data_IF_762976268743
#
_entry.id   IF_762976268743
#
_cell.length_a   1.000
_cell.length_b   1.000
_cell.length_c   1.000
_cell.angle_alpha   90.00
_cell.angle_beta   90.00
_cell.angle_gamma   90.00
#
_symmetry.space_group_name_H-M   'P 1'
#
loop_
_entity.id
_entity.type
_entity.pdbx_description
1 polymer ?
#
# COMPACT_ATOMS: atom_id res chain seq x y z
N UNK A 1 94.53 -4.11 73.71
CA UNK A 1 94.37 -2.34 73.64
C UNK A 1 93.89 -1.66 73.81
N UNK A 2 93.90 -0.96 75.26
CA UNK A 2 94.39 0.27 75.27
C UNK A 2 93.22 1.22 74.76
N UNK A 3 92.40 2.06 75.36
CA UNK A 3 92.39 2.98 76.60
C UNK A 3 91.56 4.30 76.59
N UNK A 4 90.35 4.54 77.55
CA UNK A 4 90.46 5.35 78.30
C UNK A 4 90.18 6.56 77.64
N UNK A 5 88.97 7.39 78.26
CA UNK A 5 88.63 7.84 79.94
C UNK A 5 87.55 8.73 80.10
N UNK A 6 86.82 8.27 81.63
CA UNK A 6 86.25 9.15 81.67
C UNK A 6 86.84 10.75 82.42
N UNK A 7 85.76 11.41 83.06
CA UNK A 7 85.68 12.61 83.86
C UNK A 7 85.28 14.02 83.21
N UNK A 8 84.41 14.99 83.68
CA UNK A 8 83.71 14.83 85.16
C UNK A 8 82.89 16.38 85.65
N UNK A 9 81.60 15.70 85.34
CA UNK A 9 80.82 16.60 87.09
C UNK A 9 81.17 18.46 86.91
N UNK A 10 80.07 19.04 87.42
CA UNK A 10 79.67 19.95 89.06
C UNK A 10 79.03 21.43 88.48
N UNK A 11 77.79 21.47 89.26
CA UNK A 11 77.18 22.19 89.97
C UNK A 11 76.95 23.94 89.09
N UNK A 12 76.08 24.27 89.79
CA UNK A 12 74.88 24.90 91.15
C UNK A 12 74.78 26.30 90.68
N UNK A 13 73.22 27.04 91.34
CA UNK A 13 72.79 27.15 91.97
C UNK A 13 71.57 28.35 91.43
N UNK A 14 70.50 28.17 91.98
CA UNK A 14 69.91 28.99 92.80
C UNK A 14 69.65 30.32 92.91
N UNK A 15 68.89 31.23 92.93
CA UNK A 15 68.33 32.38 93.50
C UNK A 15 66.55 32.68 93.05
N UNK A 16 65.70 32.03 94.51
CA UNK A 16 64.42 32.49 94.81
C UNK A 16 63.87 33.86 95.08
N UNK A 17 62.89 34.81 94.77
CA UNK A 17 62.26 35.69 95.57
C UNK A 17 61.12 35.68 94.87
N UNK A 18 59.78 35.73 96.00
CA UNK A 18 58.52 36.90 95.79
C UNK A 18 57.59 36.89 95.00
N UNK A 19 55.99 36.33 95.22
CA UNK A 19 55.12 36.38 96.13
C UNK A 19 54.05 37.72 95.26
N UNK A 20 53.05 37.67 94.44
CA UNK A 20 51.81 37.91 95.16
C UNK A 20 50.72 37.77 94.24
N UNK A 21 49.75 36.61 93.91
CA UNK A 21 48.58 36.51 93.69
C UNK A 21 47.67 37.54 92.36
N UNK A 22 47.16 36.56 91.61
CA UNK A 22 45.21 37.03 91.09
C UNK A 22 45.02 35.48 90.19
N UNK A 23 43.49 35.04 90.40
CA UNK A 23 42.75 34.01 90.59
C UNK A 23 42.48 34.12 88.73
N UNK A 24 42.39 32.88 88.79
CA UNK A 24 41.54 31.83 87.69
C UNK A 24 40.94 32.17 86.64
N UNK A 25 40.81 32.07 85.46
CA UNK A 25 39.85 31.08 84.40
C UNK A 25 40.29 29.84 83.71
N UNK A 26 39.85 28.51 83.58
CA UNK A 26 39.74 27.49 83.11
C UNK A 26 39.31 27.28 81.50
N UNK A 27 39.82 27.08 80.30
CA UNK A 27 39.27 26.45 79.18
C UNK A 27 39.91 27.25 77.67
N UNK A 28 40.00 26.52 76.38
CA UNK A 28 39.91 25.12 76.19
C UNK A 28 41.18 24.15 75.46
N UNK A 29 41.10 23.34 75.47
CA UNK A 29 42.25 22.37 74.67
C UNK A 29 42.33 22.95 73.43
N UNK A 30 43.96 23.21 73.25
CA UNK A 30 44.02 23.44 71.17
C UNK A 30 45.54 22.25 70.93
N UNK A 31 45.23 21.39 70.14
CA UNK A 31 44.05 20.97 69.22
C UNK A 31 44.17 19.46 69.47
N UNK A 32 43.14 18.66 69.07
CA UNK A 32 43.07 17.19 68.87
C UNK A 32 43.88 16.41 67.53
N UNK A 33 44.29 16.09 67.14
CA UNK A 33 44.69 15.28 66.29
C UNK A 33 43.66 14.99 65.08
N UNK A 34 43.15 15.90 65.20
CA UNK A 34 42.25 15.50 63.16
C UNK A 34 43.55 14.81 62.34
N UNK A 35 42.79 13.40 62.57
CA UNK A 35 43.38 12.51 61.32
C UNK A 35 42.24 12.87 60.48
N UNK A 36 42.66 13.22 59.03
CA UNK A 36 41.83 13.12 57.94
C UNK A 36 42.15 12.56 56.95
N UNK A 37 41.40 11.34 55.99
CA UNK A 37 41.70 10.99 54.71
C UNK A 37 40.80 11.93 53.67
N UNK A 38 41.06 12.90 52.94
CA UNK A 38 40.48 13.39 51.94
C UNK A 38 40.27 12.49 51.40
N UNK A 39 38.82 12.08 51.27
CA UNK A 39 38.08 11.80 49.76
C UNK A 39 37.75 13.00 48.86
N UNK A 40 38.22 12.83 47.80
CA UNK A 40 37.79 13.68 46.64
C UNK A 40 37.19 12.86 45.50
N UNK A 41 35.48 13.21 45.53
CA UNK A 41 34.80 12.94 44.77
C UNK A 41 34.69 13.59 43.70
N UNK A 42 34.85 12.95 42.26
CA UNK A 42 34.66 14.19 41.25
C UNK A 42 32.93 14.62 40.75
N UNK A 43 32.55 15.51 41.36
CA UNK A 43 31.25 15.88 41.98
C UNK A 43 30.66 16.70 40.34
N UNK A 44 31.38 16.87 39.25
CA UNK A 44 30.77 17.72 38.18
C UNK A 44 29.54 16.54 37.92
N UNK A 45 29.56 15.92 38.12
CA UNK A 45 28.10 14.93 37.32
C UNK A 45 27.58 14.07 37.98
N UNK A 46 27.78 14.59 39.93
CA UNK A 46 26.84 14.62 40.71
C UNK A 46 25.95 15.48 40.73
N UNK A 47 24.34 14.54 40.96
CA UNK A 47 23.43 16.06 41.25
C UNK A 47 22.89 16.50 42.57
N UNK A 48 22.45 17.99 42.72
CA UNK A 48 22.67 18.41 44.14
C UNK A 48 21.69 17.82 44.72
N UNK A 49 22.05 17.34 46.42
CA UNK A 49 21.44 16.97 47.52
C UNK A 49 21.37 15.56 47.05
N UNK A 50 22.56 14.48 46.58
CA UNK A 50 23.14 13.30 46.72
C UNK A 50 23.43 12.92 48.24
N UNK A 51 23.72 12.19 48.43
CA UNK A 51 24.48 12.05 50.33
C UNK A 51 25.18 11.23 49.31
N UNK A 52 26.82 11.69 49.54
CA UNK A 52 27.91 10.83 49.81
C UNK A 52 28.68 10.32 50.99
N UNK A 53 28.65 9.07 50.91
CA UNK A 53 29.41 8.13 52.47
C UNK A 53 30.54 7.92 52.06
N UNK A 54 31.06 7.57 53.45
CA UNK A 54 32.67 7.15 53.71
C UNK A 54 31.90 6.12 54.49
N UNK A 55 32.06 4.52 54.45
CA UNK A 55 31.87 3.40 55.32
C UNK A 55 32.85 2.78 55.49
N UNK A 56 33.07 1.94 56.62
CA UNK A 56 33.80 1.26 57.35
C UNK A 56 33.31 -0.16 57.57
N UNK A 57 33.21 -1.09 56.85
CA UNK A 57 32.11 -2.45 57.00
C UNK A 57 31.11 -2.08 56.67
N UNK A 58 30.00 -2.24 57.56
CA UNK A 58 28.47 -1.34 57.09
C UNK A 58 28.66 0.07 57.92
N UNK A 59 29.38 0.17 59.07
CA UNK A 59 29.19 2.27 59.46
C UNK A 59 29.58 2.89 58.42
N UNK A 60 28.44 3.79 58.37
CA UNK A 60 29.10 5.59 58.04
C UNK A 60 29.65 6.53 58.77
N UNK A 61 31.02 6.46 58.42
CA UNK A 61 31.75 7.27 59.03
C UNK A 61 31.75 8.60 59.17
N UNK A 62 32.07 9.25 57.86
CA UNK A 62 31.85 10.33 56.82
C UNK A 62 30.64 10.85 55.99
N UNK A 63 29.96 11.61 56.05
CA UNK A 63 28.48 11.77 54.36
C UNK A 63 28.79 13.09 54.39
N UNK A 64 28.78 14.16 53.68
CA UNK A 64 28.38 15.06 53.26
C UNK A 64 27.01 14.93 51.84
N UNK A 65 26.39 15.72 51.80
CA UNK A 65 25.04 15.78 50.85
C UNK A 65 25.52 17.31 49.83
N UNK A 66 25.66 16.91 48.69
CA UNK A 66 26.22 17.69 47.39
C UNK A 66 25.65 18.98 47.66
N UNK A 67 25.84 19.98 47.76
CA UNK A 67 25.39 21.54 47.44
C UNK A 67 26.15 21.96 45.95
N UNK A 68 25.38 22.75 45.82
CA UNK A 68 25.31 23.65 44.53
C UNK A 68 26.26 25.24 44.60
N UNK A 69 27.37 24.67 45.54
CA UNK A 69 28.65 26.42 45.89
C UNK A 69 29.32 26.69 45.09
N UNK A 70 27.79 27.46 43.94
CA UNK A 70 28.72 28.62 43.70
C UNK A 70 30.38 28.78 42.32
N UNK A 71 30.22 27.66 42.20
CA UNK A 71 31.56 27.26 41.38
C UNK A 71 31.29 25.86 41.21
N UNK A 72 31.95 25.36 39.94
CA UNK A 72 32.58 24.03 39.48
C UNK A 72 33.49 23.54 40.60
N UNK A 73 32.79 23.06 41.50
CA UNK A 73 32.95 22.08 43.12
C UNK A 73 33.29 20.44 42.27
N UNK A 74 34.98 20.44 41.47
CA UNK A 74 35.62 19.04 41.00
C UNK A 74 35.30 18.28 41.49
N UNK A 75 35.73 18.82 43.30
CA UNK A 75 35.40 17.76 44.31
C UNK A 75 35.08 18.24 45.73
N UNK A 76 34.25 16.65 46.38
CA UNK A 76 33.83 17.06 47.54
C UNK A 76 34.68 16.00 48.67
N UNK A 77 34.98 16.63 49.32
CA UNK A 77 35.94 16.54 50.69
C UNK A 77 35.16 15.83 52.21
N UNK A 78 34.85 14.18 52.50
CA UNK A 78 34.67 13.63 53.25
C UNK A 78 35.85 13.62 54.25
N UNK A 79 35.82 14.35 55.72
CA UNK A 79 36.36 13.65 56.72
C UNK A 79 36.24 12.85 57.71
N UNK A 80 37.37 11.50 57.12
CA UNK A 80 36.38 10.21 58.32
C UNK A 80 37.30 10.87 59.43
N UNK A 81 36.85 10.55 60.74
CA UNK A 81 37.52 11.19 61.86
C UNK A 81 37.94 9.72 62.35
N UNK A 82 39.29 9.52 63.33
CA UNK A 82 39.47 8.76 64.17
C UNK A 82 39.10 8.51 65.44
N UNK A 83 39.66 6.99 65.60
CA UNK A 83 39.75 6.29 67.13
C UNK A 83 39.99 7.46 67.86
N UNK A 84 39.12 8.26 68.82
CA UNK A 84 39.20 8.27 69.74
C UNK A 84 39.25 7.41 71.24
N UNK A 85 40.35 6.98 71.77
CA UNK A 85 40.47 5.72 72.28
C UNK A 85 39.82 6.05 73.65
N UNK A 86 38.98 7.49 74.04
CA UNK A 86 38.74 7.72 75.52
C UNK A 86 37.46 8.19 75.31
N UNK A 87 36.39 7.64 74.04
CA UNK A 87 34.57 7.66 73.98
C UNK A 87 33.83 6.83 73.42
N UNK A 88 33.16 6.15 73.83
CA UNK A 88 32.24 5.69 73.47
C UNK A 88 31.05 6.43 73.04
N UNK A 89 30.66 6.24 71.78
CA UNK A 89 31.09 5.45 70.45
C UNK A 89 31.23 5.96 69.58
N UNK A 90 32.59 6.21 69.22
CA UNK A 90 32.67 6.30 68.06
C UNK A 90 34.25 6.20 67.66
N UNK A 91 34.39 5.19 67.11
CA UNK A 91 35.71 4.63 67.08
C UNK A 91 35.74 4.54 65.50
N UNK A 92 36.85 5.41 64.84
CA UNK A 92 37.10 5.63 63.29
C UNK A 92 37.77 4.67 63.21
N UNK A 93 38.37 4.63 61.53
CA UNK A 93 38.94 3.15 60.97
C UNK A 93 40.17 2.94 61.95
N UNK A 94 40.54 1.33 61.98
CA UNK A 94 42.11 1.12 62.00
C UNK A 94 42.90 1.10 60.63
N UNK A 95 44.02 1.86 61.75
CA UNK A 95 45.08 1.47 60.19
C UNK A 95 44.97 0.55 59.07
N UNK A 96 45.26 0.77 57.91
CA UNK A 96 44.77 -0.34 56.68
C UNK A 96 43.56 -1.31 56.52
N UNK A 97 42.32 -0.41 57.28
CA UNK A 97 40.76 -0.71 56.86
C UNK A 97 40.74 -0.72 55.53
N UNK A 98 39.78 -1.19 54.96
CA UNK A 98 38.93 -0.82 53.51
C UNK A 98 38.02 0.10 53.80
N UNK A 99 37.88 1.25 53.30
CA UNK A 99 36.79 2.36 53.53
C UNK A 99 36.32 2.30 52.04
N UNK A 100 34.47 1.53 52.13
CA UNK A 100 34.16 2.14 51.13
C UNK A 100 33.20 2.98 50.73
N UNK A 101 33.39 3.45 49.68
CA UNK A 101 32.38 4.77 49.17
C UNK A 101 31.11 4.84 49.38
N UNK A 102 29.64 5.08 48.96
CA UNK A 102 28.72 5.20 48.82
C UNK A 102 28.20 6.72 47.84
N UNK A 103 27.88 6.76 46.52
CA UNK A 103 26.92 7.99 46.63
C UNK A 103 26.10 7.85 45.90
N UNK A 104 24.87 8.69 46.68
CA UNK A 104 23.84 8.05 46.57
C UNK A 104 23.02 6.27 47.27
N UNK A 105 22.35 5.33 46.10
CA UNK A 105 22.22 4.13 46.38
C UNK A 105 23.68 3.39 46.07
N UNK A 106 24.77 3.79 44.96
CA UNK A 106 25.70 3.70 44.55
C UNK A 106 27.29 3.42 45.09
N UNK A 107 27.60 2.36 45.01
CA UNK A 107 28.56 1.61 45.70
C UNK A 107 29.98 2.16 45.05
N UNK A 108 31.11 2.58 45.07
CA UNK A 108 32.54 3.06 44.41
C UNK A 108 33.17 1.97 44.34
N UNK A 109 33.92 1.68 43.01
CA UNK A 109 34.58 0.49 42.66
C UNK A 109 35.85 0.32 43.10
N UNK A 110 36.13 2.09 43.50
CA UNK A 110 37.87 2.11 43.86
C UNK A 110 37.06 2.35 45.84
N UNK A 111 37.92 1.69 46.43
CA UNK A 111 37.97 1.93 47.86
C UNK A 111 39.44 2.35 48.02
N UNK A 112 38.99 3.13 49.31
CA UNK A 112 40.30 3.83 49.96
C UNK A 112 41.02 2.46 51.11
N UNK A 113 42.47 2.81 51.42
CA UNK A 113 42.89 2.45 52.83
C UNK A 113 42.68 3.46 53.79
N UNK A 114 42.44 3.12 55.12
CA UNK A 114 42.85 4.27 56.06
C UNK A 114 44.15 4.41 56.29
N UNK A 115 45.08 5.09 55.90
CA UNK A 115 46.47 5.32 56.74
C UNK A 115 46.41 6.87 56.66
N UNK A 116 48.32 7.31 57.67
CA UNK A 116 48.16 8.30 58.18
C UNK A 116 48.66 9.48 56.98
N UNK A 117 48.17 10.48 56.71
CA UNK A 117 48.24 11.87 56.18
C UNK A 117 48.10 11.68 54.82
N UNK A 118 47.69 10.70 54.25
CA UNK A 118 47.43 10.59 52.50
C UNK A 118 45.72 10.54 51.78
N UNK A 119 45.55 11.63 51.34
CA UNK A 119 44.14 11.98 50.45
C UNK A 119 44.26 10.77 49.34
N UNK A 120 43.13 10.30 49.70
CA UNK A 120 42.66 9.37 48.63
C UNK A 120 41.64 9.83 48.14
N UNK A 121 42.17 10.08 46.61
CA UNK A 121 41.43 10.72 45.53
C UNK A 121 40.76 9.46 44.92
N UNK A 122 39.33 9.85 44.69
CA UNK A 122 38.50 8.84 44.24
C UNK A 122 38.15 9.54 42.83
N UNK A 123 38.72 8.80 42.02
CA UNK A 123 37.80 8.96 40.64
C UNK A 123 36.84 8.39 40.04
N UNK A 124 35.41 9.14 40.03
CA UNK A 124 34.22 8.60 40.47
C UNK A 124 33.93 8.43 38.63
N UNK A 125 34.65 9.45 37.90
CA UNK A 125 34.22 9.19 36.36
C UNK A 125 33.61 8.35 35.61
N UNK A 126 34.39 7.09 36.59
CA UNK A 126 34.17 5.83 35.79
C UNK A 126 32.66 5.04 36.52
N UNK A 127 32.21 5.40 37.59
CA UNK A 127 31.16 4.93 38.21
C UNK A 127 29.37 5.13 37.26
N UNK A 128 29.57 6.10 37.25
CA UNK A 128 28.02 6.69 37.14
C UNK A 128 27.13 6.50 35.87
N UNK A 129 27.83 5.78 34.47
CA UNK A 129 26.55 5.99 33.81
C UNK A 129 25.95 4.46 33.34
N UNK A 130 24.32 4.54 32.78
CA UNK A 130 24.11 3.28 32.96
C UNK A 130 23.52 3.33 31.42
N UNK A 131 23.45 1.96 31.12
CA UNK A 131 22.90 1.83 29.63
C UNK A 131 22.05 1.55 29.72
N UNK A 132 20.90 2.29 28.66
CA UNK A 132 19.35 2.37 28.94
C UNK A 132 19.45 1.60 27.46
N UNK A 133 18.75 0.77 27.13
CA UNK A 133 18.69 -0.56 25.95
C UNK A 133 17.20 -0.33 25.50
N UNK A 134 16.87 0.37 24.39
CA UNK A 134 15.70 0.15 23.48
C UNK A 134 15.26 -0.52 22.69
N UNK A 135 13.89 -1.61 22.63
CA UNK A 135 13.92 -2.25 21.39
C UNK A 135 12.63 -2.17 20.75
N UNK A 136 13.07 -2.35 19.65
CA UNK A 136 11.61 -2.31 18.86
C UNK A 136 10.72 -3.81 19.06
N UNK A 137 9.39 -4.01 18.83
CA UNK A 137 8.62 -4.69 18.99
C UNK A 137 7.72 -4.90 18.32
N UNK A 138 6.60 -5.99 17.50
CA UNK A 138 5.53 -6.13 16.98
C UNK A 138 5.74 -5.98 15.32
N UNK A 139 4.95 -6.07 14.65
CA UNK A 139 4.83 -6.29 13.15
C UNK A 139 4.96 -5.08 12.30
N UNK A 140 4.99 -3.58 13.46
CA UNK A 140 4.51 -2.29 12.39
C UNK A 140 6.35 -1.55 12.92
N UNK A 141 6.46 -0.59 11.84
CA UNK A 141 7.54 0.04 11.94
C UNK A 141 7.36 1.01 12.76
N UNK A 142 8.34 1.72 12.92
CA UNK A 142 9.04 3.11 13.85
C UNK A 142 10.09 3.33 14.51
N UNK A 143 10.42 4.24 15.08
CA UNK A 143 11.63 4.83 15.47
C UNK A 143 11.69 5.49 17.15
N UNK A 144 12.41 5.65 17.82
CA UNK A 144 12.67 6.23 19.14
C UNK A 144 13.36 7.00 19.30
N UNK A 145 13.53 8.00 19.82
CA UNK A 145 14.20 9.16 20.42
C UNK A 145 14.54 8.89 21.91
N UNK A 146 15.61 10.00 21.86
CA UNK A 146 15.80 10.32 23.18
C UNK A 146 16.11 12.00 23.75
N UNK A 147 15.71 12.12 24.68
CA UNK A 147 16.27 13.83 25.41
C UNK A 147 16.43 13.44 26.77
N UNK A 148 17.50 13.50 27.36
CA UNK A 148 18.52 14.31 26.09
C UNK A 148 18.95 13.20 25.03
N UNK A 149 19.16 13.65 24.19
CA UNK A 149 20.07 13.14 22.74
C UNK A 149 20.91 11.99 23.15
N UNK A 150 20.75 10.26 22.60
CA UNK A 150 21.69 9.62 22.71
C UNK A 150 20.68 7.96 21.61
N UNK A 151 19.79 8.02 22.00
CA UNK A 151 19.09 6.54 21.50
C UNK A 151 18.22 7.80 20.37
N UNK A 152 18.36 7.29 19.39
CA UNK A 152 17.39 7.08 17.88
C UNK A 152 17.85 5.54 17.36
N UNK A 153 16.77 4.76 18.23
CA UNK A 153 16.36 3.40 17.96
C UNK A 153 15.27 3.50 16.66
N UNK A 154 16.54 2.74 15.90
CA UNK A 154 16.43 2.71 14.45
C UNK A 154 17.54 2.59 13.68
N UNK A 155 18.27 3.05 14.05
CA UNK A 155 19.90 2.88 13.95
C UNK A 155 20.98 2.63 15.25
N UNK A 156 20.42 3.18 16.23
CA UNK A 156 21.32 3.16 17.46
C UNK A 156 20.68 2.89 18.64
N UNK A 157 20.14 1.85 19.23
CA UNK A 157 19.44 1.64 20.07
C UNK A 157 19.77 1.67 21.61
N UNK A 158 21.59 2.01 21.84
CA UNK A 158 21.79 2.18 22.96
C UNK A 158 23.05 3.00 23.73
N UNK A 159 22.63 3.27 24.87
CA UNK A 159 23.01 4.72 25.18
C UNK A 159 23.63 4.38 26.71
N UNK A 160 24.81 5.15 26.96
CA UNK A 160 24.97 5.24 27.88
C UNK A 160 24.80 6.35 29.25
N UNK A 161 23.96 6.60 29.30
CA UNK A 161 23.88 7.79 30.32
C UNK A 161 24.47 7.99 31.71
N UNK A 162 24.95 9.56 32.26
CA UNK A 162 25.38 9.67 33.76
C UNK A 162 24.43 9.00 34.72
N UNK A 163 24.07 8.81 36.03
CA UNK A 163 22.96 8.43 36.82
C UNK A 163 22.48 9.07 37.49
N UNK A 164 21.35 8.87 37.41
CA UNK A 164 20.38 10.19 37.48
C UNK A 164 19.57 11.23 36.61
N UNK A 165 20.12 10.89 35.91
CA UNK A 165 19.86 11.56 34.70
C UNK A 165 18.16 10.65 34.19
N UNK A 166 17.40 12.16 34.54
CA UNK A 166 16.19 11.79 33.80
C UNK A 166 15.76 11.43 32.12
N UNK A 167 15.82 10.17 31.54
CA UNK A 167 15.40 10.30 30.30
C UNK A 167 14.37 10.47 29.68
N UNK A 168 13.79 11.13 28.63
CA UNK A 168 12.59 11.19 28.18
C UNK A 168 12.62 10.52 26.95
N UNK A 169 12.02 9.44 26.14
CA UNK A 169 11.74 8.49 25.06
C UNK A 169 10.19 8.61 24.41
N UNK A 170 10.31 9.33 23.23
CA UNK A 170 9.60 8.99 22.41
C UNK A 170 9.51 8.50 21.27
N UNK A 171 8.24 7.82 21.04
CA UNK A 171 8.34 6.89 20.10
C UNK A 171 7.61 7.39 18.40
N UNK A 172 7.72 7.47 17.41
CA UNK A 172 7.28 8.31 16.06
C UNK A 172 6.83 6.73 15.47
N UNK A 173 5.36 6.37 15.61
CA UNK A 173 5.27 5.70 14.30
C UNK A 173 5.21 5.91 13.10
N UNK A 174 6.31 4.85 12.33
CA UNK A 174 6.18 4.95 10.60
C UNK A 174 4.79 4.59 9.97
N UNK A 175 4.90 5.69 8.67
CA UNK A 175 3.77 5.26 7.46
C UNK A 175 3.00 3.61 7.41
N UNK A 176 1.92 3.49 7.83
CA UNK A 176 1.12 2.19 8.18
C UNK A 176 1.38 1.56 9.13
N UNK A 177 1.49 1.71 10.15
CA UNK A 177 1.68 1.71 11.29
C UNK A 177 1.48 2.55 12.38
N UNK A 178 0.81 1.79 14.17
CA UNK A 178 0.61 2.43 15.26
C UNK A 178 1.52 1.68 16.06
N UNK A 179 1.53 3.35 16.85
CA UNK A 179 2.62 2.77 18.66
C UNK A 179 1.32 2.26 19.22
N UNK A 180 1.67 0.97 19.91
CA UNK A 180 0.58 0.14 20.89
C UNK A 180 1.27 0.86 21.95
N UNK A 181 2.40 1.15 22.45
CA UNK A 181 2.62 1.27 23.78
C UNK A 181 4.20 1.22 24.14
N UNK A 182 4.45 1.75 25.35
CA UNK A 182 5.83 1.21 26.14
C UNK A 182 5.38 -0.31 27.17
N UNK A 183 6.76 -0.89 27.34
CA UNK A 183 6.83 -1.77 28.13
C UNK A 183 7.88 -1.92 28.87
N UNK A 184 8.33 -2.64 29.66
CA UNK A 184 10.02 -2.62 30.65
C UNK A 184 10.12 -1.11 31.47
N UNK A 185 11.04 -1.93 32.29
CA UNK A 185 11.55 -0.69 33.41
C UNK A 185 11.04 0.80 33.60
N UNK A 186 9.38 0.58 34.12
CA UNK A 186 8.74 1.49 33.79
C UNK A 186 8.11 2.29 33.55
N UNK A 187 8.33 2.33 32.27
CA UNK A 187 7.64 2.18 30.90
C UNK A 187 6.60 1.63 30.48
N UNK A 188 5.40 2.48 30.52
CA UNK A 188 3.81 2.20 30.11
C UNK A 188 2.68 3.22 29.49
N UNK A 189 1.78 2.47 28.82
CA UNK A 189 0.88 3.29 28.00
C UNK A 189 2.07 4.13 26.54
N UNK A 190 1.08 4.50 26.16
CA UNK A 190 1.12 5.46 24.60
C UNK A 190 1.80 6.98 24.60
N UNK A 191 2.23 7.49 26.01
CA UNK A 191 2.76 8.67 25.83
C UNK A 191 3.93 9.08 25.65
N UNK A 192 4.75 10.03 26.26
CA UNK A 192 6.08 10.04 26.12
C UNK A 192 6.43 8.91 27.59
N UNK A 193 7.80 8.16 27.54
CA UNK A 193 8.20 7.54 28.59
C UNK A 193 9.36 8.40 29.06
N UNK A 194 9.09 8.52 30.57
CA UNK A 194 10.40 9.04 31.49
C UNK A 194 11.35 7.94 32.40
N UNK A 195 12.25 7.87 31.85
CA UNK A 195 13.11 6.75 32.66
C UNK A 195 14.20 7.40 33.41
N UNK A 196 14.26 7.18 34.91
CA UNK A 196 15.98 8.28 35.60
C UNK A 196 16.56 6.81 35.47
N UNK A 197 17.73 6.85 35.09
CA UNK A 197 19.14 6.04 35.38
C UNK A 197 19.42 5.90 36.55
N UNK A 198 19.12 4.48 37.24
CA UNK A 198 19.70 4.16 38.58
C UNK A 198 20.10 2.82 38.64
N UNK A 199 20.46 2.36 37.48
CA UNK A 199 20.85 0.92 36.97
C UNK A 199 20.63 0.84 36.08
N UNK A 200 21.60 -0.22 34.94
CA UNK A 200 21.26 -0.78 33.43
C UNK A 200 19.41 -1.39 33.59
N UNK A 201 18.83 -0.80 32.21
CA UNK A 201 17.46 -0.82 31.87
C UNK A 201 17.19 -0.72 30.41
N UNK A 202 15.86 -1.68 30.84
CA UNK A 202 15.94 -2.29 28.75
C UNK A 202 14.00 -1.40 28.66
N UNK A 203 13.97 -0.57 27.35
CA UNK A 203 12.85 -0.25 27.43
C UNK A 203 12.31 -1.28 25.92
N UNK A 204 10.83 -1.84 25.42
CA UNK A 204 10.54 -1.87 24.69
C UNK A 204 9.23 -0.91 24.19
N UNK A 205 9.37 -0.02 23.02
CA UNK A 205 8.23 -0.05 22.15
C UNK A 205 7.54 -0.50 21.23
N UNK A 206 6.20 -1.11 21.00
CA UNK A 206 5.53 -1.81 20.30
C UNK A 206 5.15 -1.17 19.21
N UNK A 207 5.23 -1.39 18.11
CA UNK A 207 4.56 -1.12 17.32
C UNK A 207 3.24 -1.90 16.16
N UNK A 208 2.61 -1.34 15.95
CA UNK A 208 1.70 -2.89 15.41
C UNK A 208 1.62 -2.49 13.47
N UNK A 209 1.46 -3.03 12.66
CA UNK A 209 1.31 -2.86 11.68
C UNK A 209 -0.53 -2.24 11.49
N UNK A 210 -0.64 -0.77 10.56
CA UNK A 210 -1.79 -0.71 9.85
C UNK A 210 -2.69 -2.32 9.20
N UNK A 211 -3.83 -2.26 9.60
CA UNK A 211 -4.94 -3.61 8.83
C UNK A 211 -6.32 -2.68 8.52
N UNK A 212 -6.34 -2.95 7.23
CA UNK A 212 -7.68 -2.21 6.47
C UNK A 212 -8.54 -3.44 5.96
N UNK A 213 -10.30 -3.34 6.19
CA UNK A 213 -11.21 -4.09 5.21
C UNK A 213 -10.97 -3.69 3.54
N UNK A 214 -11.54 -5.07 2.88
CA UNK A 214 -11.90 -4.72 1.36
C UNK A 214 -13.40 -5.22 1.77
N UNK A 215 -14.02 -4.17 0.90
CA UNK A 215 -15.74 -4.68 0.31
C UNK A 215 -15.44 -4.97 -0.53
N UNK A 216 -15.82 -5.98 -1.49
CA UNK A 216 -16.38 -5.70 -2.80
C UNK A 216 -17.53 -6.43 -3.08
N UNK A 217 -18.29 -5.73 -3.80
CA UNK A 217 -19.67 -6.00 -4.39
C UNK A 217 -19.92 -6.35 -5.85
N UNK A 218 -19.99 -7.29 -6.09
CA UNK A 218 -20.93 -8.14 -7.29
C UNK A 218 -22.30 -7.99 -7.60
N UNK A 219 -22.87 -7.91 -9.12
CA UNK A 219 -23.88 -7.94 -9.19
C UNK A 219 -24.27 -8.78 -10.82
N UNK A 220 -24.45 -10.04 -10.75
CA UNK A 220 -24.34 -10.79 -12.38
C UNK A 220 -22.45 -11.37 -12.48
N UNK A 221 -22.07 -11.76 -11.21
CA UNK A 221 -20.56 -12.21 -11.33
C UNK A 221 -20.41 -12.78 -9.94
N UNK A 222 -19.09 -13.56 -9.95
CA UNK A 222 -18.31 -13.57 -8.66
C UNK A 222 -17.20 -12.65 -9.09
N UNK A 223 -16.62 -12.38 -7.78
CA UNK A 223 -15.04 -11.90 -7.63
C UNK A 223 -14.28 -12.71 -6.52
N UNK A 224 -13.19 -13.12 -7.06
CA UNK A 224 -12.08 -13.47 -6.31
C UNK A 224 -11.08 -12.56 -6.03
N UNK A 225 -10.71 -12.28 -4.48
CA UNK A 225 -9.76 -11.58 -4.00
C UNK A 225 -8.62 -12.67 -3.77
N UNK A 226 -7.23 -11.95 -4.46
CA UNK A 226 -5.84 -13.58 -3.87
C UNK A 226 -5.18 -11.86 -3.10
N UNK A 227 -4.25 -12.36 -1.95
CA UNK A 227 -4.95 -13.11 -0.83
C UNK A 227 -6.27 -13.14 -0.84
N UNK A 228 -7.10 -13.93 -0.59
CA UNK A 228 -8.56 -13.95 -0.08
C UNK A 228 -8.39 -13.73 1.67
N UNK A 229 -8.48 -12.72 2.04
CA UNK A 229 -8.32 -12.38 3.71
C UNK A 229 -9.53 -11.30 4.10
N UNK A 230 -9.62 -11.26 5.66
CA UNK A 230 -10.39 -10.66 6.50
C UNK A 230 -10.05 -9.01 6.72
N UNK A 231 -8.88 -9.16 6.92
CA UNK A 231 -8.02 -7.76 6.54
C UNK A 231 -6.57 -8.22 6.36
N UNK A 232 -6.13 -6.81 5.44
CA UNK A 232 -4.91 -6.92 4.62
C UNK A 232 -3.93 -5.94 5.42
N UNK A 233 -2.71 -5.72 5.28
CA UNK A 233 -1.48 -5.10 5.82
C UNK A 233 -1.59 -3.82 5.14
N UNK A 234 -0.61 -2.29 5.48
CA UNK A 234 -0.97 -1.56 4.73
C UNK A 234 0.18 -1.92 4.06
N UNK A 235 -0.17 -1.49 2.31
CA UNK A 235 0.89 -1.59 1.71
C UNK A 235 0.77 -3.02 1.04
N UNK A 236 -0.27 -3.79 1.54
CA UNK A 236 -0.48 -5.01 0.85
C UNK A 236 -0.84 -4.98 -0.60
N UNK A 237 -0.29 -5.47 -1.79
CA UNK A 237 -1.26 -5.36 -3.21
C UNK A 237 -2.55 -7.27 -2.89
N UNK A 238 -3.34 -6.65 -3.63
CA UNK A 238 -4.57 -7.63 -3.29
C UNK A 238 -5.11 -7.80 -5.20
N UNK A 239 -5.00 -9.12 -5.61
CA UNK A 239 -5.21 -8.71 -6.88
C UNK A 239 -6.54 -9.13 -7.06
N UNK A 240 -7.85 -8.99 -7.82
CA UNK A 240 -9.02 -9.54 -7.89
C UNK A 240 -9.36 -9.26 -9.41
N UNK A 241 -10.40 -10.18 -9.53
CA UNK A 241 -10.90 -11.22 -10.41
C UNK A 241 -11.94 -11.55 -10.50
N UNK A 242 -12.47 -10.87 -11.66
CA UNK A 242 -14.35 -10.97 -12.22
C UNK A 242 -14.26 -11.81 -12.64
N UNK A 243 -15.78 -12.94 -12.29
CA UNK A 243 -16.18 -13.99 -13.60
C UNK A 243 -17.40 -13.59 -13.81
N UNK A 244 -17.94 -13.04 -14.66
CA UNK A 244 -19.16 -12.86 -14.96
C UNK A 244 -19.79 -14.34 -15.00
N UNK A 245 -21.35 -14.43 -14.60
CA UNK A 245 -22.08 -15.33 -15.00
C UNK A 245 -22.71 -15.16 -16.35
N UNK A 246 -23.45 -16.56 -16.75
CA UNK A 246 -23.65 -16.55 -18.26
C UNK A 246 -24.83 -15.61 -18.83
N UNK A 247 -24.41 -15.46 -20.00
CA UNK A 247 -25.41 -14.09 -20.27
C UNK A 247 -24.85 -12.58 -20.00
N UNK A 248 -23.89 -12.34 -19.38
CA UNK A 248 -23.22 -11.12 -18.88
C UNK A 248 -21.51 -11.16 -19.23
N UNK A 249 -21.22 -10.00 -19.36
CA UNK A 249 -19.42 -9.76 -19.93
C UNK A 249 -18.95 -8.69 -18.57
N UNK A 250 -18.22 -8.79 -18.65
CA UNK A 250 -16.99 -7.76 -17.61
C UNK A 250 -16.89 -6.72 -18.21
N UNK A 251 -17.59 -5.85 -17.44
CA UNK A 251 -17.66 -4.11 -18.40
C UNK A 251 -16.43 -3.22 -17.35
N UNK A 252 -16.47 -3.12 -16.31
CA UNK A 252 -15.16 -2.67 -15.61
C UNK A 252 -15.41 -2.44 -13.59
N UNK A 253 -14.08 -2.15 -13.12
CA UNK A 253 -14.29 -1.70 -11.55
C UNK A 253 -14.17 -0.52 -11.43
N UNK A 254 -15.40 -0.15 -10.38
CA UNK A 254 -15.28 1.16 -10.00
C UNK A 254 -15.48 1.18 -8.25
N UNK A 255 -14.86 2.47 -7.90
CA UNK A 255 -15.02 2.68 -6.11
C UNK A 255 -13.77 2.96 -6.24
N UNK A 256 -12.87 2.59 -5.09
CA UNK A 256 -11.33 2.92 -4.67
C UNK A 256 -10.52 2.49 -5.49
N UNK A 257 -11.12 1.46 -6.97
CA UNK A 257 -10.15 1.51 -8.25
C UNK A 257 -11.13 1.53 -8.97
N UNK A 258 -10.66 2.05 -10.53
CA UNK A 258 -11.27 2.71 -11.70
C UNK A 258 -10.44 2.02 -12.48
N UNK A 259 -10.89 0.47 -13.50
CA UNK A 259 -9.85 0.11 -14.07
C UNK A 259 -10.98 -0.88 -15.12
N UNK A 260 -10.94 -1.09 -16.53
CA UNK A 260 -11.48 -1.95 -17.71
C UNK A 260 -10.73 -3.27 -17.56
N UNK A 261 -8.94 -3.47 -16.99
CA UNK A 261 -8.87 -4.47 -17.03
C UNK A 261 -9.59 -5.98 -15.92
N UNK A 262 -9.33 -7.06 -16.43
CA UNK A 262 -9.94 -7.68 -15.30
C UNK A 262 -8.53 -9.09 -15.72
N UNK A 263 -7.66 -9.44 -14.63
CA UNK A 263 -8.12 -9.07 -13.25
C UNK A 263 -7.44 -7.41 -13.29
N UNK A 264 -7.55 -7.11 -11.35
CA UNK A 264 -6.91 -5.58 -11.04
C UNK A 264 -6.10 -5.78 -9.68
N UNK A 265 -5.28 -5.19 -9.98
CA UNK A 265 -4.54 -5.37 -8.53
C UNK A 265 -4.77 -4.02 -7.95
N UNK A 266 -5.05 -3.86 -6.60
CA UNK A 266 -5.37 -3.06 -5.38
C UNK A 266 -4.05 -2.65 -4.38
N UNK A 267 -3.84 -1.69 -3.55
CA UNK A 267 -2.70 -1.28 -2.94
C UNK A 267 -3.60 -1.13 -1.34
N UNK A 268 -3.65 -1.59 -0.19
CA UNK A 268 -4.40 -1.71 1.00
C UNK A 268 -3.74 -0.42 1.49
N UNK A 269 -3.93 0.69 1.36
CA UNK A 269 -3.80 1.96 2.57
C UNK A 269 -4.41 2.63 3.01
N UNK A 270 -5.75 1.91 2.89
CA UNK A 270 -6.79 2.57 3.75
C UNK A 270 -7.93 1.06 3.66
N UNK A 271 -9.27 1.49 4.36
CA UNK A 271 -10.28 0.57 4.17
C UNK A 271 -10.79 0.94 2.49
N UNK A 272 -11.31 -0.14 1.73
CA UNK A 272 -11.60 -0.22 0.17
C UNK A 272 -12.28 -0.81 0.16
N UNK A 273 -13.35 -0.03 -0.55
CA UNK A 273 -14.22 -0.06 -1.48
C UNK A 273 -14.36 -0.45 -2.64
N UNK A 274 -15.00 -1.99 -3.59
CA UNK A 274 -14.26 -1.97 -5.03
C UNK A 274 -15.87 -2.98 -5.41
N UNK A 275 -16.53 -2.33 -6.62
CA UNK A 275 -17.62 -2.43 -7.28
C UNK A 275 -16.87 -3.61 -8.74
N UNK A 276 -17.60 -4.46 -9.55
CA UNK A 276 -17.13 -5.14 -10.57
C UNK A 276 -18.63 -4.82 -11.13
N UNK A 277 -18.74 -4.34 -12.33
CA UNK A 277 -19.63 -4.18 -13.20
C UNK A 277 -19.65 -4.93 -14.31
N UNK A 278 -20.88 -5.38 -14.71
CA UNK A 278 -20.93 -6.45 -15.90
C UNK A 278 -22.01 -5.57 -17.03
N UNK A 279 -22.21 -6.30 -17.91
CA UNK A 279 -23.01 -5.51 -19.24
C UNK A 279 -23.45 -7.13 -19.99
N UNK A 280 -24.59 -7.25 -20.08
CA UNK A 280 -25.86 -8.06 -20.41
C UNK A 280 -25.29 -8.71 -21.67
N UNK A 281 -24.94 -9.86 -22.40
CA UNK A 281 -24.61 -9.76 -23.56
C UNK A 281 -26.24 -9.96 -24.88
N UNK A 282 -26.36 -9.63 -25.56
CA UNK A 282 -26.89 -9.84 -26.87
C UNK A 282 -27.75 -10.99 -26.78
N UNK A 283 -28.99 -11.31 -27.01
CA UNK A 283 -29.26 -12.67 -27.15
C UNK A 283 -28.90 -12.72 -28.93
N UNK A 284 -28.69 -13.71 -28.92
CA UNK A 284 -28.13 -14.06 -30.32
C UNK A 284 -29.29 -14.83 -30.87
N UNK A 285 -29.91 -14.37 -32.05
CA UNK A 285 -30.64 -14.61 -33.09
C UNK A 285 -30.47 -14.87 -34.76
N UNK A 286 -31.34 -15.50 -35.40
CA UNK A 286 -30.86 -15.91 -36.65
C UNK A 286 -31.71 -15.30 -37.61
N UNK A 287 -31.86 -14.30 -38.17
CA UNK A 287 -33.02 -14.21 -39.07
C UNK A 287 -32.63 -14.89 -40.61
N UNK A 288 -33.48 -15.19 -41.20
CA UNK A 288 -33.23 -15.69 -42.47
C UNK A 288 -34.68 -15.62 -43.74
N UNK A 289 -34.61 -14.73 -44.93
CA UNK A 289 -34.90 -14.19 -45.65
C UNK A 289 -35.86 -15.49 -46.47
N UNK A 290 -37.24 -15.26 -46.58
CA UNK A 290 -38.11 -16.56 -47.42
C UNK A 290 -37.32 -16.64 -48.81
N UNK A 291 -37.56 -17.66 -49.11
CA UNK A 291 -36.85 -18.32 -50.32
C UNK A 291 -37.83 -18.05 -51.36
N UNK A 292 -37.90 -17.93 -52.74
CA UNK A 292 -38.60 -17.78 -53.82
C UNK A 292 -39.69 -16.72 -53.77
N UNK A 293 -39.11 -15.26 -53.14
CA UNK A 293 -39.24 -14.03 -53.45
C UNK A 293 -39.09 -13.40 -54.68
N UNK A 294 -40.04 -12.68 -55.82
CA UNK A 294 -39.76 -12.77 -56.90
C UNK A 294 -41.16 -11.48 -57.18
N UNK A 295 -40.59 -10.76 -58.32
CA UNK A 295 -41.55 -9.75 -59.10
C UNK A 295 -41.53 -10.25 -60.72
N UNK A 296 -42.76 -9.50 -60.92
CA UNK A 296 -42.20 -9.19 -62.56
C UNK A 296 -41.64 -8.14 -63.06
N UNK A 297 -40.72 -8.49 -64.26
CA UNK A 297 -40.10 -7.32 -64.82
C UNK A 297 -41.44 -5.86 -64.96
N UNK A 298 -40.59 -4.59 -64.80
CA UNK A 298 -41.48 -3.36 -64.30
C UNK A 298 -42.63 -3.16 -63.76
N UNK A 299 -42.95 -4.37 -62.05
CA UNK A 299 -43.32 -4.58 -61.00
C UNK A 299 -42.87 -3.81 -60.12
N UNK A 300 -43.54 -2.99 -59.14
CA UNK A 300 -42.72 -2.62 -58.00
C UNK A 300 -42.85 -3.86 -56.64
N UNK A 301 -41.58 -3.76 -55.86
CA UNK A 301 -40.85 -4.63 -55.28
C UNK A 301 -42.27 -5.12 -54.30
N UNK A 302 -42.13 -6.18 -54.26
CA UNK A 302 -42.88 -6.52 -52.79
C UNK A 302 -42.56 -6.24 -51.82
N UNK A 303 -43.24 -6.08 -50.16
CA UNK A 303 -42.78 -6.13 -48.91
C UNK A 303 -41.70 -7.45 -49.03
N UNK A 304 -40.35 -7.60 -48.80
CA UNK A 304 -39.61 -8.78 -48.18
C UNK A 304 -40.14 -9.77 -47.20
N UNK A 305 -40.08 -11.18 -46.99
CA UNK A 305 -40.53 -11.51 -45.84
C UNK A 305 -39.27 -12.52 -45.62
N UNK A 306 -39.33 -13.03 -44.24
CA UNK A 306 -38.43 -13.37 -43.40
C UNK A 306 -38.91 -14.50 -42.28
N UNK A 307 -37.94 -15.27 -41.48
CA UNK A 307 -38.41 -15.79 -40.37
C UNK A 307 -37.40 -15.45 -39.23
N UNK A 308 -37.41 -15.73 -38.55
CA UNK A 308 -36.70 -15.88 -37.20
C UNK A 308 -36.39 -17.10 -36.34
N UNK A 309 -35.38 -17.14 -35.75
CA UNK A 309 -35.41 -18.64 -35.11
C UNK A 309 -36.22 -18.64 -33.51
N UNK A 310 -35.75 -17.09 -33.44
CA UNK A 310 -37.01 -16.80 -32.10
C UNK A 310 -38.02 -16.37 -32.47
N UNK A 311 -39.50 -16.71 -31.57
CA UNK A 311 -40.65 -16.58 -31.79
C UNK A 311 -40.84 -15.06 -30.98
N UNK A 312 -41.69 -14.46 -30.73
CA UNK A 312 -41.77 -13.04 -30.32
C UNK A 312 -41.30 -12.02 -30.12
N UNK A 313 -39.64 -12.21 -30.81
CA UNK A 313 -39.26 -11.04 -31.02
C UNK A 313 -39.70 -9.87 -31.81
N UNK A 314 -39.65 -8.43 -32.05
CA UNK A 314 -40.37 -7.52 -32.16
C UNK A 314 -39.59 -7.18 -33.26
N UNK A 315 -39.79 -6.80 -34.46
CA UNK A 315 -38.99 -6.18 -35.27
C UNK A 315 -39.43 -4.83 -35.76
N UNK A 316 -38.50 -4.23 -36.05
CA UNK A 316 -38.42 -2.77 -36.90
C UNK A 316 -37.69 -2.21 -38.25
N UNK A 317 -38.10 -1.58 -38.92
CA UNK A 317 -37.75 -1.67 -40.73
C UNK A 317 -37.81 -3.04 -41.31
N UNK A 318 -37.21 -2.88 -42.80
CA UNK A 318 -37.23 -3.88 -43.59
C UNK A 318 -36.40 -4.46 -44.37
N UNK A 319 -35.83 -5.48 -44.73
CA UNK A 319 -35.29 -6.17 -45.72
C UNK A 319 -35.46 -5.55 -47.03
N UNK A 320 -34.13 -5.78 -47.60
CA UNK A 320 -33.99 -4.80 -49.03
C UNK A 320 -33.19 -5.96 -49.97
N UNK A 321 -32.90 -5.60 -50.72
CA UNK A 321 -32.32 -6.19 -51.97
C UNK A 321 -31.31 -5.47 -52.89
N UNK A 322 -30.36 -6.18 -53.55
CA UNK A 322 -29.19 -5.78 -54.50
C UNK A 322 -30.37 -4.79 -55.45
N UNK A 323 -29.72 -3.67 -56.00
CA UNK A 323 -30.52 -2.83 -57.20
C UNK A 323 -30.20 -3.92 -58.26
N UNK A 324 -31.47 -3.13 -58.87
CA UNK A 324 -31.06 -3.61 -60.44
C UNK A 324 -32.82 -4.12 -60.70
N UNK A 325 -33.20 -3.90 -62.24
CA UNK A 325 -34.40 -4.33 -62.91
C UNK A 325 -34.42 -4.95 -63.77
N UNK A 326 -33.38 -4.98 -64.51
CA UNK A 326 -32.92 -6.62 -65.62
C UNK A 326 -33.79 -7.89 -65.00
N UNK A 327 -34.01 -8.49 -65.35
CA UNK A 327 -34.65 -9.93 -64.91
C UNK A 327 -33.61 -10.86 -65.21
N UNK A 328 -33.78 -11.40 -63.58
CA UNK A 328 -32.99 -12.38 -62.66
C UNK A 328 -32.42 -12.42 -61.76
N UNK A 329 -31.43 -13.21 -60.61
CA UNK A 329 -31.63 -13.01 -59.56
C UNK A 329 -30.76 -11.70 -58.95
N UNK A 330 -31.28 -11.17 -57.45
CA UNK A 330 -30.71 -10.29 -56.70
C UNK A 330 -30.93 -10.62 -55.12
N UNK A 331 -29.38 -10.66 -54.41
CA UNK A 331 -29.70 -11.45 -52.93
C UNK A 331 -30.61 -10.24 -51.85
N UNK A 332 -30.88 -11.00 -51.31
CA UNK A 332 -31.43 -10.13 -50.43
C UNK A 332 -30.75 -9.94 -49.26
N UNK A 333 -30.88 -8.73 -48.80
CA UNK A 333 -30.00 -7.82 -47.73
C UNK A 333 -30.69 -7.79 -46.23
N UNK A 334 -30.14 -7.49 -45.12
CA UNK A 334 -30.48 -7.29 -44.26
C UNK A 334 -31.46 -5.76 -44.10
N UNK A 335 -30.73 -5.25 -45.00
CA UNK A 335 -31.31 -4.01 -44.99
C UNK A 335 -31.47 -2.89 -43.71
N UNK A 336 -32.80 -2.31 -43.65
CA UNK A 336 -32.61 -1.69 -42.23
C UNK A 336 -33.90 -2.34 -41.29
N UNK A 337 -33.69 -3.68 -41.03
CA UNK A 337 -34.39 -4.61 -40.46
C UNK A 337 -33.84 -4.70 -38.49
N UNK A 338 -33.67 -4.56 -37.88
CA UNK A 338 -33.41 -4.27 -36.57
C UNK A 338 -34.68 -5.05 -35.47
N UNK A 339 -33.76 -5.85 -34.56
CA UNK A 339 -34.93 -6.10 -33.34
C UNK A 339 -34.77 -4.95 -32.68
N UNK A 340 -35.92 -5.53 -32.19
CA UNK A 340 -36.81 -4.57 -30.61
C UNK A 340 -36.19 -5.20 -29.60
N UNK A 341 -34.78 -5.02 -29.04
CA UNK A 341 -34.24 -5.25 -27.79
C UNK A 341 -32.78 -5.36 -27.82
N UNK A 342 -32.40 -6.03 -26.39
CA UNK A 342 -30.75 -6.43 -26.92
C UNK A 342 -30.36 -7.44 -27.74
N UNK A 343 -30.54 -7.73 -28.99
CA UNK A 343 -30.47 -8.83 -29.78
C UNK A 343 -29.38 -8.80 -30.70
N UNK A 344 -28.41 -9.62 -31.06
CA UNK A 344 -27.47 -10.03 -32.22
C UNK A 344 -28.17 -10.77 -33.13
N UNK A 345 -28.49 -10.03 -34.37
CA UNK A 345 -28.66 -10.57 -35.79
C UNK A 345 -27.52 -11.45 -36.33
N UNK A 346 -27.45 -12.17 -36.43
CA UNK A 346 -27.12 -13.07 -37.95
C UNK A 346 -28.18 -13.58 -38.67
N UNK A 347 -27.80 -13.12 -40.19
CA UNK A 347 -28.63 -12.90 -41.16
C UNK A 347 -28.07 -13.63 -41.96
N UNK A 348 -29.13 -14.65 -42.94
CA UNK A 348 -29.42 -15.74 -43.68
C UNK A 348 -30.15 -15.15 -44.84
N UNK A 349 -29.40 -15.14 -46.10
CA UNK A 349 -29.88 -14.15 -47.42
C UNK A 349 -30.55 -15.16 -48.11
N UNK A 350 -31.31 -15.08 -48.89
CA UNK A 350 -31.95 -15.76 -50.50
C UNK A 350 -32.14 -14.79 -51.69
N UNK A 351 -32.31 -15.57 -52.30
CA UNK A 351 -32.09 -14.46 -53.71
C UNK A 351 -33.74 -14.57 -53.93
N UNK A 352 -33.72 -13.01 -54.11
CA UNK A 352 -34.97 -12.50 -55.13
C UNK A 352 -34.90 -12.44 -56.28
N UNK A 353 -36.16 -13.14 -56.84
CA UNK A 353 -36.00 -13.25 -58.52
C UNK A 353 -36.76 -12.10 -59.31
N UNK A 354 -36.62 -11.13 -60.56
CA UNK A 354 -37.22 -10.39 -61.32
C UNK A 354 -37.13 -11.47 -62.64
N UNK A 355 -38.62 -11.93 -62.90
CA UNK A 355 -38.63 -13.06 -63.98
C UNK A 355 -39.41 -11.85 -65.53
N UNK A 356 -39.10 -12.30 -65.79
CA UNK A 356 -39.43 -11.58 -67.65
C UNK A 356 -40.64 -11.61 -67.86
N UNK A 357 -41.23 -10.18 -68.31
CA UNK A 357 -42.70 -9.74 -68.20
C UNK A 357 -42.95 -10.67 -69.35
N UNK A 358 -44.21 -11.22 -69.50
CA UNK A 358 -45.02 -12.10 -70.49
C UNK A 358 -45.49 -11.21 -71.62
N UNK A 359 -45.20 -11.42 -72.99
CA UNK A 359 -46.16 -10.91 -73.96
C UNK A 359 -46.23 -11.32 -75.28
N UNK A 360 -47.71 -11.03 -75.50
CA UNK A 360 -47.84 -12.13 -76.84
C UNK A 360 -47.11 -10.75 -78.07
N UNK A 361 -46.87 -11.56 -79.28
CA UNK A 361 -46.38 -11.36 -80.58
C UNK A 361 -47.44 -12.30 -81.36
N UNK A 362 -48.28 -10.78 -82.05
CA UNK A 362 -49.18 -11.68 -83.30
C UNK A 362 -48.77 -11.08 -84.17
N UNK A 363 -48.68 -12.03 -85.44
CA UNK A 363 -48.21 -12.16 -86.92
C UNK A 363 -49.19 -11.30 -87.78
N UNK A 364 -49.23 -9.68 -88.38
CA UNK A 364 -49.83 -9.30 -89.26
C UNK A 364 -50.31 -10.24 -90.95
N UNK A 365 -51.01 -11.13 -91.10
CA UNK A 365 -50.86 -11.60 -92.44
C UNK A 365 -51.05 -10.76 -93.72
N UNK A 366 -50.28 -11.51 -94.36
CA UNK A 366 -49.65 -10.70 -95.51
C UNK A 366 -50.16 -11.59 -96.31
N UNK A 367 -50.14 -10.57 -98.04
CA UNK A 367 -49.94 -11.16 -99.30
C UNK A 367 -48.93 -10.90 -100.45
N UNK A 368 -48.74 -11.69 -100.98
CA UNK A 368 -48.58 -11.41 -102.55
C UNK A 368 -48.70 -12.03 -103.29
N UNK A 369 -48.60 -11.49 -104.79
CA UNK A 369 -49.01 -12.26 -106.23
C UNK A 369 -47.68 -13.37 -106.71
N UNK A 370 -48.23 -14.19 -107.76
CA UNK A 370 -47.10 -15.31 -108.06
C UNK A 370 -46.37 -14.09 -108.75
N UNK A 371 -45.08 -14.46 -108.18
CA UNK A 371 -43.83 -14.40 -109.23
C UNK A 371 -43.15 -12.56 -108.36
N UNK A 372 -44.06 -12.27 -107.50
CA UNK A 372 -43.75 -10.71 -106.76
C UNK A 372 -42.46 -11.10 -105.42
N UNK A 373 -42.17 -10.03 -104.98
CA UNK A 373 -41.03 -10.03 -103.97
C UNK A 373 -42.02 -10.22 -102.64
N UNK A 374 -41.42 -10.89 -101.74
CA UNK A 374 -42.46 -11.11 -100.52
C UNK A 374 -42.34 -9.34 -99.99
N UNK A 375 -43.53 -9.69 -98.99
CA UNK A 375 -43.93 -7.95 -98.60
C UNK A 375 -42.84 -7.99 -97.11
N UNK A 376 -43.13 -7.01 -96.25
CA UNK A 376 -42.38 -7.06 -95.25
C UNK A 376 -43.39 -7.31 -94.13
N UNK A 377 -42.86 -7.97 -93.21
CA UNK A 377 -43.52 -8.79 -92.43
C UNK A 377 -43.74 -7.99 -90.74
N UNK A 378 -44.88 -7.85 -90.92
CA UNK A 378 -45.46 -6.69 -89.40
C UNK A 378 -45.98 -7.37 -88.90
N UNK A 379 -46.12 -7.18 -86.98
CA UNK A 379 -46.24 -7.74 -86.34
C UNK A 379 -47.28 -6.50 -84.94
N UNK A 380 -48.46 -7.25 -84.19
CA UNK A 380 -49.05 -6.10 -83.08
C UNK A 380 -47.98 -6.92 -81.94
N UNK A 381 -47.45 -6.37 -80.51
CA UNK A 381 -47.48 -6.95 -79.30
C UNK A 381 -48.65 -6.42 -78.63
N UNK A 382 -48.91 -7.63 -77.32
CA UNK A 382 -49.78 -6.93 -76.46
C UNK A 382 -49.21 -6.43 -75.81
N UNK A 383 -47.77 -5.59 -75.45
CA UNK A 383 -47.32 -4.77 -74.58
C UNK A 383 -46.60 -3.35 -75.96
N UNK A 384 -47.27 -2.13 -75.46
CA UNK A 384 -46.62 -1.26 -76.29
C UNK A 384 -45.19 -0.68 -75.54
N UNK A 385 -44.40 -0.11 -76.95
CA UNK A 385 -42.65 0.30 -75.91
C UNK A 385 -42.33 -0.52 -76.16
N UNK A 386 -42.13 -1.98 -76.45
CA UNK A 386 -41.59 -3.24 -75.80
C UNK A 386 -40.69 -2.69 -77.28
N UNK A 387 -38.98 -2.48 -76.93
CA UNK A 387 -37.57 -3.02 -77.55
C UNK A 387 -37.54 -4.13 -78.34
N UNK A 388 -38.02 -4.20 -79.54
CA UNK A 388 -37.94 -5.76 -80.44
C UNK A 388 -36.54 -5.60 -81.44
N UNK A 389 -35.66 -6.46 -81.42
CA UNK A 389 -34.45 -6.50 -82.35
C UNK A 389 -34.62 -7.67 -82.92
N UNK A 390 -34.03 -7.98 -84.26
CA UNK A 390 -34.19 -9.25 -85.30
C UNK A 390 -35.22 -9.03 -86.16
N UNK A 391 -35.99 -10.37 -87.07
CA UNK A 391 -37.02 -10.00 -87.73
C UNK A 391 -38.03 -11.02 -88.18
N UNK A 392 -38.96 -11.24 -88.01
CA UNK A 392 -39.67 -12.30 -88.11
C UNK A 392 -39.47 -13.22 -89.79
N UNK A 393 -39.92 -14.46 -89.58
CA UNK A 393 -39.71 -15.49 -90.36
C UNK A 393 -41.13 -15.74 -91.22
N UNK A 394 -40.90 -16.05 -92.51
CA UNK A 394 -42.06 -17.04 -93.23
C UNK A 394 -41.19 -18.63 -93.75
N UNK A 395 -42.66 -19.39 -93.79
CA UNK A 395 -41.99 -20.67 -94.47
C UNK A 395 -41.73 -20.59 -95.87
N UNK A 396 -40.87 -21.25 -95.74
CA UNK A 396 -40.24 -21.38 -97.66
C UNK A 396 -41.12 -22.15 -98.87
N UNK A 397 -41.34 -21.39 -100.02
CA UNK A 397 -41.99 -22.07 -100.75
C UNK A 397 -42.61 -20.70 -101.73
N UNK A 398 -42.60 -20.99 -103.14
CA UNK A 398 -43.53 -19.88 -104.27
C UNK A 398 -44.93 -19.99 -104.98
N UNK A 399 -45.02 -21.46 -104.40
CA UNK A 399 -46.40 -21.84 -104.93
C UNK A 399 -47.28 -21.61 -104.62
N UNK A 400 -48.56 -21.17 -105.24
CA UNK A 400 -49.65 -20.66 -104.40
C UNK A 400 -50.30 -21.47 -103.87
N UNK A 401 -50.75 -20.53 -102.42
CA UNK A 401 -51.21 -21.38 -101.06
C UNK A 401 -50.61 -20.79 -99.66
N UNK A 402 -51.09 -21.10 -98.69
CA UNK A 402 -51.05 -20.23 -97.34
C UNK A 402 -49.51 -21.00 -96.97
N UNK A 403 -48.48 -19.45 -96.25
CA UNK A 403 -47.23 -20.32 -95.67
C UNK A 403 -47.44 -18.99 -94.17
N UNK A 404 -47.12 -20.47 -93.09
CA UNK A 404 -47.14 -19.28 -91.93
C UNK A 404 -45.75 -18.60 -91.76
N UNK A 405 -46.13 -17.32 -90.93
CA UNK A 405 -45.58 -16.69 -90.14
C UNK A 405 -44.74 -17.00 -89.06
N UNK A 406 -43.30 -17.17 -88.55
CA UNK A 406 -42.66 -17.83 -87.77
C UNK A 406 -41.56 -16.50 -86.79
N UNK A 407 -41.97 -16.25 -85.31
CA UNK A 407 -41.25 -15.69 -85.28
C UNK A 407 -40.00 -15.19 -85.11
N UNK A 408 -39.11 -16.24 -85.95
CA UNK A 408 -37.92 -15.80 -86.56
C UNK A 408 -36.63 -15.76 -85.68
N UNK A 409 -35.77 -14.66 -85.91
CA UNK A 409 -34.84 -13.90 -84.87
C UNK A 409 -35.40 -13.12 -83.81
N UNK A 410 -36.54 -12.89 -84.17
CA UNK A 410 -37.01 -11.34 -83.04
C UNK A 410 -37.44 -11.91 -81.80
N UNK A 411 -36.68 -10.98 -81.24
CA UNK A 411 -36.37 -10.83 -79.37
C UNK A 411 -37.37 -9.42 -78.78
N UNK A 412 -37.51 -9.59 -77.73
CA UNK A 412 -37.89 -8.31 -76.83
C UNK A 412 -36.48 -8.24 -75.67
N UNK A 413 -35.42 -8.84 -76.08
CA UNK A 413 -34.09 -9.29 -74.20
C UNK A 413 -34.90 -9.93 -73.65
N UNK A 414 -33.99 -9.79 -72.42
CA UNK A 414 -34.15 -10.95 -71.38
C UNK A 414 -35.21 -10.65 -70.84
N UNK A 415 -35.80 -9.25 -70.49
CA UNK A 415 -36.54 -8.80 -69.79
C UNK A 415 -38.22 -9.19 -69.97
N UNK A 416 -38.58 -9.84 -70.82
CA UNK A 416 -39.90 -10.34 -71.57
C UNK A 416 -39.48 -11.73 -72.27
N UNK A 417 -41.00 -12.21 -71.85
CA UNK A 417 -40.52 -13.84 -72.64
C UNK A 417 -41.75 -13.66 -73.71
N UNK A 418 -41.41 -13.98 -74.74
CA UNK A 418 -42.47 -14.00 -76.25
C UNK A 418 -43.31 -15.32 -76.60
N UNK A 419 -44.50 -15.13 -76.36
CA UNK A 419 -45.60 -16.03 -76.96
C UNK A 419 -45.36 -15.96 -78.28
N UNK A 420 -45.19 -16.44 -79.33
CA UNK A 420 -45.24 -15.91 -80.63
C UNK A 420 -47.17 -16.61 -81.39
N UNK A 421 -47.89 -15.75 -81.56
CA UNK A 421 -48.99 -16.27 -82.58
C UNK A 421 -49.22 -15.97 -83.77
#
# INVERSE_FOLDING_TARGET
MKTQRILTALFLEIALVFSNVATVFAGPPTQPSSFWGTVLVDGASVPNGTVIQALIGEQVFAQVLTDNYGGSVAYYVLDVPNDDPGTTPKEGGINGETIHFKVGGLVAAQTGTFDWGTNVRIDLTAINAYELTVSTSGAGFGTVTSEPVGIDCGTDCSESYDYNTLVTLTAEAALGSTFAGWSGEGCTGTGTCQVTMDSAKSVTAEFTQNQYTLTVTSDHGTVVADPDQTTYTYGQDVNLEATPVEGWSFANWTGDVESTSNPVTITMNGDKAVTANYTENPTPITVTADSGQSKVYGDADPVLTYTSSETGVTFTGALEREPGEVAGNYAITLGTLEAVGNYAITFVSADFTITPKPITVTADAKSKVFGGTDPELTYVSSESGVPFTGALSRAEGENVGVYAIAQGTLSAGSNYSITFV
#
